data_IF_581894402219
#
_entry.id   IF_581894402219
#
_cell.length_a   1.000
_cell.length_b   1.000
_cell.length_c   1.000
_cell.angle_alpha   90.00
_cell.angle_beta   90.00
_cell.angle_gamma   90.00
#
_symmetry.space_group_name_H-M   'P 1'
#
loop_
_entity.id
_entity.type
_entity.pdbx_description
1 polymer ?
#
# COMPACT_ATOMS: atom_id res chain seq x y z
N UNK A 1 -9.07 5.98 21.99
CA UNK A 1 -10.60 4.95 22.18
C UNK A 1 -9.92 3.72 21.38
N UNK A 2 -10.15 2.09 21.54
CA UNK A 2 -9.60 1.37 20.77
C UNK A 2 -9.80 1.27 19.39
N UNK A 3 -9.43 0.87 18.41
CA UNK A 3 -9.98 0.63 17.14
C UNK A 3 -9.42 -0.73 16.60
N UNK A 4 -9.94 -1.51 15.28
CA UNK A 4 -9.25 -2.62 14.59
C UNK A 4 -7.85 -1.76 13.85
N UNK A 5 -6.83 -2.88 13.97
CA UNK A 5 -5.65 -2.19 13.22
C UNK A 5 -5.65 -2.88 11.79
N UNK A 6 -6.34 -2.07 10.71
CA UNK A 6 -6.82 -2.87 9.61
C UNK A 6 -5.54 -3.07 8.83
N UNK A 7 -4.47 -2.43 8.45
CA UNK A 7 -2.98 -2.59 8.37
C UNK A 7 -1.97 -3.62 8.73
N UNK A 8 -2.54 -3.88 10.41
CA UNK A 8 -1.76 -5.08 10.49
C UNK A 8 -2.73 -6.47 10.57
N UNK A 9 -4.04 -6.24 10.69
CA UNK A 9 -4.87 -7.30 9.70
C UNK A 9 -4.41 -7.78 8.15
N UNK A 10 -4.19 -6.78 7.82
CA UNK A 10 -3.88 -6.74 6.44
C UNK A 10 -2.50 -7.66 5.98
N UNK A 11 -1.75 -7.56 6.86
CA UNK A 11 -0.03 -7.99 6.83
C UNK A 11 -0.07 -9.45 7.19
N UNK A 12 -1.21 -9.73 8.29
CA UNK A 12 -1.28 -11.14 9.12
C UNK A 12 -1.97 -12.34 7.84
N UNK A 13 -3.06 -11.13 6.71
CA UNK A 13 -3.15 -12.11 6.03
C UNK A 13 -2.39 -12.52 4.78
N UNK A 14 -1.80 -11.77 4.35
CA UNK A 14 -0.02 -11.70 3.52
C UNK A 14 0.51 -12.78 3.55
N UNK A 15 1.22 -12.29 5.02
CA UNK A 15 2.20 -13.47 5.71
C UNK A 15 1.06 -14.53 5.62
N UNK A 16 0.23 -15.10 6.06
CA UNK A 16 -0.65 -16.68 5.78
C UNK A 16 -0.66 -16.79 4.43
N UNK A 17 -1.06 -15.85 3.73
CA UNK A 17 -0.97 -16.78 1.92
C UNK A 17 0.27 -17.19 1.45
N UNK A 18 1.60 -16.45 1.72
CA UNK A 18 2.81 -16.63 1.61
C UNK A 18 3.04 -18.23 2.19
N UNK A 19 3.17 -18.09 3.72
CA UNK A 19 3.47 -19.29 4.02
C UNK A 19 2.51 -20.79 3.93
N UNK A 20 1.71 -20.49 2.68
CA UNK A 20 0.13 -21.16 2.16
C UNK A 20 -0.37 -21.92 3.39
N UNK A 21 -0.28 -21.53 4.88
CA UNK A 21 -0.56 -22.40 6.10
C UNK A 21 -1.47 -21.49 7.02
N UNK A 22 -2.79 -21.65 7.35
CA UNK A 22 -3.01 -21.72 8.25
C UNK A 22 -4.11 -22.87 9.41
N UNK A 23 -3.79 -22.67 10.94
CA UNK A 23 -4.46 -23.93 11.44
C UNK A 23 -4.07 -25.35 11.21
N UNK A 24 -2.88 -25.62 10.27
CA UNK A 24 -2.42 -26.79 10.03
C UNK A 24 -3.20 -27.01 8.73
N UNK A 25 -3.79 -26.17 7.78
CA UNK A 25 -4.55 -26.61 6.73
C UNK A 25 -3.87 -25.58 5.85
N UNK A 26 -3.81 -26.70 4.41
CA UNK A 26 -3.25 -25.37 3.29
C UNK A 26 -3.90 -24.26 2.49
N UNK A 27 -2.99 -23.13 2.57
CA UNK A 27 -4.11 -21.90 1.63
C UNK A 27 -3.03 -21.88 1.27
N UNK A 28 -4.07 -21.70 -0.45
CA UNK A 28 -3.49 -21.61 -2.16
C UNK A 28 -3.87 -20.32 -2.38
N UNK A 29 -5.07 -19.35 -2.10
CA UNK A 29 -5.28 -18.42 -2.56
C UNK A 29 -5.91 -17.26 -1.36
N UNK A 30 -5.73 -15.93 -1.68
CA UNK A 30 -6.20 -14.73 -0.50
C UNK A 30 -7.68 -15.23 -0.67
N UNK A 31 -8.61 -15.40 -2.01
CA UNK A 31 -10.11 -15.64 -1.50
C UNK A 31 -10.05 -16.81 -0.75
N UNK A 32 -9.41 -17.99 -0.77
CA UNK A 32 -9.90 -19.12 0.04
C UNK A 32 -9.22 -18.82 1.45
N UNK A 33 -8.44 -17.94 1.83
CA UNK A 33 -8.23 -17.07 3.33
C UNK A 33 -9.80 -16.69 3.47
N UNK A 34 -10.01 -15.60 3.00
CA UNK A 34 -11.33 -15.05 3.07
C UNK A 34 -12.83 -16.15 3.54
N UNK A 35 -12.71 -16.92 2.43
CA UNK A 35 -13.81 -18.44 3.04
C UNK A 35 -13.51 -18.60 4.09
N UNK A 36 -12.28 -19.53 4.58
CA UNK A 36 -11.53 -19.85 5.49
C UNK A 36 -12.39 -19.16 6.87
N UNK A 37 -12.09 -18.19 6.75
CA UNK A 37 -12.24 -17.15 8.14
C UNK A 37 -13.49 -16.81 8.33
N UNK A 38 -14.11 -16.78 6.78
CA UNK A 38 -16.12 -16.45 6.95
C UNK A 38 -16.54 -17.70 7.19
N UNK A 39 -16.30 -18.42 6.85
CA UNK A 39 -16.83 -19.73 7.94
C UNK A 39 -16.62 -20.20 9.26
N UNK A 40 -15.10 -19.78 9.70
CA UNK A 40 -14.98 -19.65 11.39
C UNK A 40 -15.95 -18.95 11.95
N UNK A 41 -15.99 -17.71 10.95
CA UNK A 41 -16.66 -16.22 11.90
C UNK A 41 -18.16 -16.52 11.20
N UNK A 42 -18.64 -17.21 10.87
CA UNK A 42 -19.95 -17.07 10.67
C UNK A 42 -20.27 -15.77 9.81
N UNK A 43 -19.33 -14.60 9.04
CA UNK A 43 -19.33 -14.30 7.90
C UNK A 43 -19.35 -13.85 6.80
N UNK A 44 -19.90 -12.98 5.66
CA UNK A 44 -18.97 -13.64 4.76
C UNK A 44 -17.84 -13.25 3.85
N UNK A 45 -17.26 -14.02 3.06
CA UNK A 45 -15.88 -13.49 2.74
C UNK A 45 -15.68 -12.02 2.22
N UNK A 46 -16.76 -11.59 1.49
CA UNK A 46 -16.03 -10.03 1.35
C UNK A 46 -16.33 -9.13 2.76
N UNK A 47 -16.90 -9.32 3.43
CA UNK A 47 -16.92 -9.15 5.03
C UNK A 47 -15.64 -8.61 5.59
N UNK A 48 -15.06 -9.79 5.25
CA UNK A 48 -13.45 -10.52 5.72
C UNK A 48 -12.85 -9.26 4.42
N UNK A 49 -13.17 -9.33 3.11
CA UNK A 49 -12.32 -8.66 2.14
C UNK A 49 -12.37 -7.49 2.70
N UNK A 50 -13.62 -6.84 3.07
CA UNK A 50 -14.05 -5.23 3.39
C UNK A 50 -12.75 -5.35 4.57
N UNK A 51 -12.93 -5.80 6.03
CA UNK A 51 -11.68 -5.28 6.88
C UNK A 51 -10.73 -5.20 6.49
N UNK A 52 -9.84 -5.39 5.33
CA UNK A 52 -8.38 -4.84 5.23
C UNK A 52 -8.72 -3.41 4.26
N UNK A 53 -10.09 -2.84 5.11
CA UNK A 53 -9.80 -1.50 3.72
C UNK A 53 -9.69 -0.34 5.05
N UNK A 54 -9.20 0.69 4.58
CA UNK A 54 -8.39 1.56 5.92
C UNK A 54 -10.37 2.47 6.44
N UNK A 55 -10.91 2.41 5.72
CA UNK A 55 -12.47 3.38 6.18
C UNK A 55 -13.42 2.30 6.96
N UNK A 56 -12.56 0.50 6.86
CA UNK A 56 -13.35 -0.46 7.56
C UNK A 56 -13.32 -0.10 9.20
N UNK A 57 -14.08 0.01 10.19
CA UNK A 57 -13.79 0.13 11.72
C UNK A 57 -14.28 -1.67 11.90
N UNK A 58 -13.49 -2.58 10.76
CA UNK A 58 -13.29 -3.67 11.18
C UNK A 58 -14.37 -4.80 11.60
N UNK A 59 -14.44 -5.84 12.63
CA UNK A 59 -15.47 -6.41 13.43
C UNK A 59 -16.53 -5.40 13.52
N UNK A 60 -17.62 -6.09 13.68
CA UNK A 60 -18.93 -4.82 14.46
C UNK A 60 -18.32 -4.67 15.73
N UNK A 61 -17.68 -3.55 16.12
CA UNK A 61 -17.67 -3.02 17.62
C UNK A 61 -18.94 -3.08 18.99
N UNK A 62 -20.30 -3.68 18.19
CA UNK A 62 -21.02 -4.03 19.02
C UNK A 62 -21.00 -5.55 19.56
N UNK A 63 -20.18 -6.05 19.08
CA UNK A 63 -20.07 -7.53 18.99
C UNK A 63 -18.54 -7.86 19.41
N UNK A 64 -18.21 -7.86 20.42
CA UNK A 64 -16.69 -7.97 20.80
C UNK A 64 -16.02 -9.45 20.81
N UNK A 65 -16.89 -10.04 20.35
CA UNK A 65 -16.52 -11.31 20.63
C UNK A 65 -16.23 -11.90 19.29
N UNK A 66 -17.02 -11.37 17.98
CA UNK A 66 -16.41 -11.54 17.45
C UNK A 66 -14.98 -11.25 16.51
N UNK A 67 -14.49 -10.17 17.33
CA UNK A 67 -12.75 -9.62 17.41
C UNK A 67 -12.09 -10.80 17.86
N UNK A 68 -12.43 -11.13 19.08
CA UNK A 68 -11.98 -12.13 19.97
C UNK A 68 -11.14 -13.52 19.18
N UNK A 69 -12.49 -13.96 18.52
CA UNK A 69 -12.88 -14.83 17.35
C UNK A 69 -12.18 -15.03 16.31
N UNK A 70 -11.86 -13.52 15.86
CA UNK A 70 -11.24 -13.53 14.66
C UNK A 70 -9.73 -13.77 15.40
N UNK A 71 -9.18 -12.88 16.13
CA UNK A 71 -7.84 -13.25 16.66
C UNK A 71 -7.28 -14.85 17.27
N UNK A 72 -8.07 -15.98 17.88
CA UNK A 72 -7.92 -16.75 18.19
C UNK A 72 -7.66 -17.77 17.41
N UNK A 73 -8.87 -17.43 16.03
CA UNK A 73 -8.72 -18.08 14.81
C UNK A 73 -7.61 -18.16 13.99
N UNK A 74 -6.73 -16.86 14.02
CA UNK A 74 -5.48 -16.60 13.58
C UNK A 74 -4.23 -16.80 14.29
N UNK A 75 -4.42 -17.66 15.65
CA UNK A 75 -3.13 -17.81 16.26
C UNK A 75 -2.53 -16.66 17.16
N UNK A 76 -3.64 -15.41 17.05
CA UNK A 76 -3.09 -14.09 17.97
C UNK A 76 -3.52 -14.50 18.96
N UNK A 77 -3.15 -13.82 20.59
CA UNK A 77 -3.42 -13.34 21.39
C UNK A 77 -4.92 -12.09 21.39
N UNK A 78 -5.83 -12.37 22.46
CA UNK A 78 -6.73 -11.34 22.57
C UNK A 78 -6.50 -10.10 22.22
N UNK A 79 -6.51 -8.78 21.67
CA UNK A 79 -6.57 -7.22 21.21
C UNK A 79 -5.09 -7.44 20.00
N UNK A 80 -4.22 -8.37 20.27
CA UNK A 80 -3.54 -8.38 18.84
C UNK A 80 -4.00 -7.27 17.64
N UNK A 81 -5.21 -7.45 17.74
CA UNK A 81 -5.77 -6.84 16.05
C UNK A 81 -6.43 -5.48 16.27
N UNK A 82 -5.73 -4.98 17.78
CA UNK A 82 -6.26 -3.55 18.28
C UNK A 82 -5.45 -3.11 18.79
N UNK A 83 -5.52 -1.53 18.07
CA UNK A 83 -4.77 -0.11 18.10
C UNK A 83 -5.41 0.81 19.14
N UNK A 84 -4.24 1.09 20.44
CA UNK A 84 -4.92 2.23 21.31
C UNK A 84 -4.83 3.24 20.60
N UNK A 85 -5.66 4.36 20.06
CA UNK A 85 -5.68 5.52 19.57
C UNK A 85 -5.91 6.25 21.05
N UNK A 86 -4.71 7.01 21.48
CA UNK A 86 -5.16 8.29 22.46
C UNK A 86 -5.84 9.12 22.05
N UNK A 87 -7.29 8.98 22.52
CA UNK A 87 -8.21 10.53 22.36
C UNK A 87 -7.88 11.00 23.55
N UNK A 88 -6.93 12.54 23.10
CA UNK A 88 -6.73 13.41 23.47
C UNK A 88 -8.47 13.83 23.59
N UNK A 89 -8.84 13.94 25.05
CA UNK A 89 -10.70 14.68 24.68
C UNK A 89 -10.50 15.83 23.54
N UNK A 90 -11.45 15.84 22.90
CA UNK A 90 -11.53 17.34 22.13
C UNK A 90 -12.53 18.10 23.00
N UNK A 91 -11.14 19.05 23.98
CA UNK A 91 -11.56 20.57 24.37
C UNK A 91 -11.09 20.93 22.79
N UNK A 92 -12.13 21.80 22.96
CA UNK A 92 -11.98 22.84 21.36
C UNK A 92 -10.77 23.00 20.99
N UNK A 93 -9.77 22.40 21.12
CA UNK A 93 -8.58 23.02 19.97
C UNK A 93 -8.48 23.23 18.63
N UNK A 94 -9.12 24.14 18.37
CA UNK A 94 -8.46 25.36 17.55
C UNK A 94 -7.29 24.58 16.38
N UNK A 95 -7.58 24.88 15.12
CA UNK A 95 -6.97 24.28 13.84
C UNK A 95 -5.30 24.46 14.11
N UNK A 96 -4.72 24.06 15.22
CA UNK A 96 -3.49 23.86 15.10
C UNK A 96 -2.84 23.14 14.34
N UNK A 97 -2.70 22.89 12.81
CA UNK A 97 -2.25 22.31 12.45
C UNK A 97 -0.36 22.28 12.99
N UNK A 98 0.12 21.26 13.15
CA UNK A 98 1.26 21.32 13.82
C UNK A 98 2.06 21.50 13.37
N UNK A 99 2.53 22.56 12.85
CA UNK A 99 3.50 23.90 12.45
C UNK A 99 5.00 23.34 12.47
N UNK A 100 5.06 22.55 11.46
CA UNK A 100 6.02 21.68 11.21
C UNK A 100 7.30 22.61 10.95
N UNK A 101 8.87 22.20 11.25
CA UNK A 101 9.99 22.94 11.33
C UNK A 101 10.01 23.07 9.38
N UNK A 102 10.53 24.64 8.79
CA UNK A 102 10.78 24.22 7.48
C UNK A 102 11.90 23.35 7.09
N UNK A 103 12.73 23.12 8.25
CA UNK A 103 13.67 21.81 7.86
C UNK A 103 12.51 20.56 7.46
N UNK A 104 11.58 20.50 8.49
CA UNK A 104 10.70 19.32 7.85
C UNK A 104 10.06 19.77 6.80
N UNK A 105 9.38 20.58 6.13
CA UNK A 105 8.77 20.85 5.01
C UNK A 105 9.98 20.86 3.54
N UNK A 106 11.47 20.99 4.03
CA UNK A 106 12.13 20.81 3.13
C UNK A 106 11.99 19.40 2.95
N UNK A 107 11.99 18.55 3.87
CA UNK A 107 12.75 16.91 3.83
C UNK A 107 11.46 16.43 3.18
N UNK A 108 10.06 16.87 2.97
CA UNK A 108 8.85 16.60 2.44
C UNK A 108 9.18 16.72 1.17
N UNK A 109 8.94 17.90 0.87
CA UNK A 109 10.15 18.53 -0.51
C UNK A 109 10.52 17.35 -1.41
N UNK A 110 11.99 17.29 -0.70
CA UNK A 110 12.96 16.19 -1.24
C UNK A 110 12.34 14.65 -1.16
N UNK A 111 11.46 14.40 -0.70
CA UNK A 111 10.85 13.11 -0.88
C UNK A 111 9.78 13.30 -2.27
N UNK A 112 8.78 14.61 -2.78
CA UNK A 112 8.03 14.52 -3.25
C UNK A 112 8.83 14.89 -4.50
N UNK A 113 9.70 15.51 -4.43
CA UNK A 113 11.04 15.68 -6.05
C UNK A 113 11.43 13.97 -6.03
N UNK A 114 12.29 13.69 -5.42
CA UNK A 114 12.55 12.18 -5.60
C UNK A 114 11.28 11.00 -6.40
N UNK A 115 10.30 11.12 -5.88
CA UNK A 115 9.21 10.44 -6.98
C UNK A 115 9.15 11.27 -8.01
N UNK A 116 8.44 12.68 -7.91
CA UNK A 116 8.50 13.12 -9.60
C UNK A 116 9.72 12.74 -10.49
N UNK A 117 10.82 12.70 -9.48
CA UNK A 117 12.47 12.36 -10.88
C UNK A 117 12.31 11.07 -11.06
N UNK A 118 11.91 10.43 -10.06
CA UNK A 118 11.63 8.66 -10.46
C UNK A 118 10.55 8.02 -11.67
N UNK A 119 9.99 9.36 -11.77
CA UNK A 119 8.52 9.08 -12.86
C UNK A 119 9.43 9.87 -14.17
N UNK A 120 9.92 10.85 -13.84
CA UNK A 120 10.43 11.62 -15.24
C UNK A 120 11.67 11.12 -15.90
N UNK A 121 12.55 10.09 -15.03
CA UNK A 121 13.61 9.46 -15.65
C UNK A 121 13.04 7.96 -16.02
N UNK A 122 12.03 8.17 -15.80
CA UNK A 122 11.44 6.59 -16.15
C UNK A 122 11.65 5.24 -16.08
N UNK A 123 12.06 5.65 -14.20
CA UNK A 123 12.71 4.49 -13.39
C UNK A 123 11.69 3.43 -12.95
N UNK A 124 9.79 3.57 -13.43
CA UNK A 124 9.18 3.41 -13.13
C UNK A 124 8.93 1.26 -12.62
N UNK A 125 9.62 0.78 -13.38
CA UNK A 125 9.66 -0.51 -13.24
C UNK A 125 11.21 -1.01 -12.68
N UNK A 126 11.96 -0.15 -12.59
CA UNK A 126 13.52 -0.18 -12.09
C UNK A 126 13.25 -0.66 -10.30
N UNK A 127 13.50 -1.83 -10.07
CA UNK A 127 13.30 -2.53 -8.97
C UNK A 127 14.56 -1.98 -8.19
N UNK A 128 15.71 -1.82 -8.40
CA UNK A 128 16.74 -1.01 -7.60
C UNK A 128 16.67 1.02 -8.02
N UNK A 129 16.15 1.36 -8.35
CA UNK A 129 15.75 2.84 -8.25
C UNK A 129 14.47 3.01 -7.25
N UNK A 130 13.45 1.80 -6.92
CA UNK A 130 12.25 1.71 -5.62
C UNK A 130 13.10 1.67 -4.43
N UNK A 131 14.29 0.91 -4.85
CA UNK A 131 14.73 0.49 -3.08
C UNK A 131 15.63 1.68 -2.88
N UNK A 132 15.99 2.02 -3.59
CA UNK A 132 17.28 3.54 -3.79
C UNK A 132 15.86 4.86 -2.46
N UNK A 133 15.29 5.02 -3.90
CA UNK A 133 14.28 6.41 -3.02
C UNK A 133 13.04 5.56 -1.49
N UNK A 134 13.05 4.32 -1.72
CA UNK A 134 12.74 3.74 -0.67
C UNK A 134 13.26 4.00 0.22
N UNK A 135 14.80 3.50 0.96
CA UNK A 135 16.08 3.33 1.52
C UNK A 135 15.98 5.87 2.02
N UNK A 136 15.70 6.33 1.12
CA UNK A 136 15.88 8.01 1.25
C UNK A 136 14.85 8.21 2.19
N UNK A 137 13.38 7.77 1.95
CA UNK A 137 12.68 7.99 2.77
C UNK A 137 12.96 7.22 4.09
N UNK A 138 13.26 6.36 3.94
CA UNK A 138 13.14 5.76 5.89
C UNK A 138 14.11 6.46 6.32
N UNK A 139 15.32 6.64 6.13
CA UNK A 139 16.15 7.82 6.44
C UNK A 139 15.47 9.18 7.23
N UNK A 140 14.54 9.42 6.74
CA UNK A 140 14.21 10.65 7.09
C UNK A 140 13.31 10.32 8.56
N UNK A 141 12.70 9.35 9.06
CA UNK A 141 11.90 8.65 9.42
C UNK A 141 12.09 9.34 11.02
N UNK A 142 13.39 9.93 11.85
CA UNK A 142 13.81 10.48 12.94
C UNK A 142 13.18 12.29 12.37
N UNK A 143 12.93 12.36 11.50
CA UNK A 143 12.84 13.97 11.33
C UNK A 143 11.19 13.99 11.16
N UNK A 144 10.72 13.48 10.19
CA UNK A 144 9.62 13.43 9.93
C UNK A 144 8.38 13.46 11.37
N UNK A 145 7.17 13.48 10.71
CA UNK A 145 5.93 13.61 11.76
C UNK A 145 6.06 12.13 11.23
N UNK A 146 5.05 11.12 12.27
CA UNK A 146 5.58 10.03 12.50
C UNK A 146 3.79 9.68 11.22
N UNK A 147 2.90 10.28 11.55
CA UNK A 147 1.84 10.63 10.62
C UNK A 147 1.99 10.42 9.08
N UNK A 148 2.77 11.76 8.63
CA UNK A 148 3.42 11.92 8.05
C UNK A 148 4.29 10.79 6.94
N UNK A 149 5.03 10.62 7.86
CA UNK A 149 6.68 9.35 7.61
C UNK A 149 5.45 8.11 7.20
N UNK A 150 4.31 8.16 7.92
CA UNK A 150 3.72 6.76 7.64
C UNK A 150 2.89 6.55 6.78
N UNK A 151 1.96 7.46 6.37
CA UNK A 151 1.39 8.10 4.85
C UNK A 151 2.41 7.91 3.62
N UNK A 152 3.63 8.33 3.70
CA UNK A 152 4.65 8.28 2.62
C UNK A 152 4.90 6.59 2.28
N UNK A 153 5.29 5.94 3.20
CA UNK A 153 5.63 4.68 3.19
C UNK A 153 4.67 3.64 2.50
N UNK A 154 3.22 3.98 2.97
CA UNK A 154 1.90 3.72 2.45
C UNK A 154 1.73 3.94 1.12
N UNK A 155 1.88 5.00 0.83
CA UNK A 155 1.89 5.43 -0.88
C UNK A 155 2.82 4.53 -1.14
N UNK A 156 4.35 4.51 -0.99
CA UNK A 156 5.15 3.72 -1.75
C UNK A 156 4.91 1.91 -1.66
N UNK A 157 4.62 1.67 -0.70
CA UNK A 157 4.23 0.14 -0.46
C UNK A 157 2.69 -0.64 -1.59
N UNK A 158 1.99 0.58 -1.53
CA UNK A 158 0.08 0.35 -1.87
C UNK A 158 0.11 0.59 -3.20
N UNK A 159 1.28 1.76 -4.06
CA UNK A 159 1.05 2.43 -5.21
C UNK A 159 2.05 2.19 -6.11
N UNK A 160 3.34 2.93 -5.30
CA UNK A 160 4.53 2.97 -6.17
C UNK A 160 5.03 1.39 -6.47
N UNK A 161 5.36 0.57 -5.64
CA UNK A 161 5.29 -0.93 -5.42
C UNK A 161 4.92 -1.55 -6.56
N UNK A 162 3.52 -1.56 -7.07
CA UNK A 162 2.69 -2.02 -7.98
C UNK A 162 3.54 -1.76 -9.36
N UNK A 163 4.03 -0.26 -9.64
CA UNK A 163 4.51 -0.37 -10.64
C UNK A 163 5.73 -0.82 -11.21
N UNK A 164 6.46 -1.37 -10.11
CA UNK A 164 7.51 -2.32 -10.17
C UNK A 164 7.29 -3.52 -10.10
N UNK A 165 6.42 -4.23 -9.47
CA UNK A 165 6.44 -5.96 -9.40
C UNK A 165 5.27 -6.27 -9.70
N UNK A 166 4.35 -5.74 -9.85
CA UNK A 166 2.72 -6.05 -10.96
C UNK A 166 2.80 -5.48 -11.79
N UNK A 167 3.88 -5.30 -12.58
CA UNK A 167 4.03 -4.62 -14.22
C UNK A 167 3.12 -5.48 -15.01
N UNK A 168 2.27 -5.35 -15.97
CA UNK A 168 1.48 -5.50 -17.02
C UNK A 168 1.89 -5.38 -18.46
N UNK A 169 2.09 -6.08 -19.33
CA UNK A 169 2.80 -6.09 -20.83
C UNK A 169 1.57 -6.75 -21.63
N UNK A 170 1.25 -5.73 -22.81
CA UNK A 170 0.92 -5.64 -23.38
C UNK A 170 1.14 -7.84 -24.38
N UNK A 171 -0.18 -8.12 -24.63
CA UNK A 171 0.24 -9.40 -25.62
C UNK A 171 0.64 -8.94 -26.52
N UNK A 172 1.42 -9.65 -27.03
CA UNK A 172 1.82 -9.89 -29.17
C UNK A 172 1.97 -11.58 -29.27
N UNK A 173 1.47 -10.99 -30.79
CA UNK A 173 1.78 -12.28 -31.38
C UNK A 173 2.78 -12.78 -31.64
N UNK A 174 3.19 -13.84 -32.36
CA UNK A 174 4.55 -14.35 -32.80
C UNK A 174 4.94 -13.41 -34.11
N UNK A 175 3.89 -12.73 -34.89
CA UNK A 175 4.69 -11.69 -36.04
C UNK A 175 4.76 -10.49 -35.10
N UNK A 176 4.42 -10.30 -34.34
CA UNK A 176 4.56 -8.61 -33.43
C UNK A 176 5.91 -8.86 -32.54
N UNK A 177 6.03 -9.83 -31.76
CA UNK A 177 7.26 -10.49 -30.96
C UNK A 177 8.00 -11.91 -30.95
N UNK A 178 8.86 -12.18 -30.47
CA UNK A 178 9.50 -13.25 -29.94
C UNK A 178 10.18 -13.47 -28.60
N UNK A 179 10.27 -14.44 -27.95
CA UNK A 179 11.11 -14.55 -26.84
C UNK A 179 12.61 -15.43 -27.14
N UNK A 180 13.53 -15.25 -26.83
CA UNK A 180 14.58 -15.77 -26.98
C UNK A 180 15.62 -15.48 -26.06
N UNK A 181 16.13 -16.65 -25.13
CA UNK A 181 16.72 -16.29 -24.05
C UNK A 181 16.35 -15.89 -23.03
N UNK A 182 14.67 -15.52 -22.55
CA UNK A 182 14.60 -14.65 -21.50
C UNK A 182 14.30 -13.54 -22.38
N UNK A 183 14.53 -12.96 -23.25
CA UNK A 183 14.88 -11.45 -24.10
C UNK A 183 13.21 -11.61 -24.82
N UNK A 184 12.23 -10.74 -24.75
CA UNK A 184 11.12 -9.93 -25.76
C UNK A 184 11.95 -9.51 -27.07
N UNK A 185 12.04 -9.90 -28.25
CA UNK A 185 12.74 -9.26 -29.54
C UNK A 185 11.30 -8.81 -29.81
N UNK A 186 10.88 -7.50 -29.93
CA UNK A 186 10.11 -6.83 -30.97
C UNK A 186 10.36 -6.77 -32.16
N UNK A 187 8.91 -7.03 -33.13
CA UNK A 187 9.58 -6.98 -34.50
C UNK A 187 8.79 -6.60 -35.43
N UNK A 188 8.29 -5.24 -34.72
CA UNK A 188 7.07 -4.43 -35.69
C UNK A 188 7.61 -2.83 -34.65
N UNK A 189 7.19 -1.95 -35.54
CA UNK A 189 6.72 -0.85 -34.84
C UNK A 189 5.37 -0.21 -34.36
N UNK A 190 4.69 -1.17 -35.02
CA UNK A 190 2.95 -1.17 -34.28
C UNK A 190 3.78 -2.30 -32.81
N UNK A 191 4.22 -2.84 -32.64
CA UNK A 191 4.11 -3.87 -31.41
C UNK A 191 4.95 -2.92 -30.51
N UNK A 192 5.92 -2.17 -31.22
CA UNK A 192 6.88 -1.38 -29.88
C UNK A 192 5.86 -0.41 -29.84
N UNK A 193 5.23 0.87 -30.64
CA UNK A 193 4.29 1.72 -30.45
C UNK A 193 3.03 1.30 -28.89
N UNK A 194 2.64 0.10 -29.58
CA UNK A 194 1.55 -0.70 -28.54
C UNK A 194 2.31 -0.85 -27.03
N UNK A 195 3.74 -1.56 -26.84
CA UNK A 195 4.31 -1.56 -25.55
C UNK A 195 4.95 0.12 -25.16
N UNK A 196 5.42 0.97 -26.15
CA UNK A 196 5.74 2.38 -25.34
C UNK A 196 4.32 3.13 -24.76
N UNK A 197 3.23 3.01 -26.15
CA UNK A 197 2.09 3.60 -25.10
C UNK A 197 1.45 3.02 -24.07
N UNK A 198 1.72 1.63 -23.68
CA UNK A 198 1.31 1.31 -22.44
C UNK A 198 1.72 1.83 -21.21
N UNK A 199 3.48 1.64 -21.55
CA UNK A 199 4.39 2.18 -20.74
C UNK A 199 4.45 3.96 -20.24
N UNK A 200 4.01 4.63 -21.14
CA UNK A 200 3.57 6.03 -20.97
C UNK A 200 2.42 6.47 -20.34
N UNK A 201 1.39 5.89 -20.67
CA UNK A 201 0.14 5.62 -19.84
C UNK A 201 0.26 5.56 -18.28
N UNK A 202 1.03 4.18 -17.99
CA UNK A 202 1.41 3.83 -16.78
C UNK A 202 2.68 4.85 -15.81
N UNK A 203 3.19 5.91 -16.73
CA UNK A 203 4.10 7.00 -15.93
C UNK A 203 3.33 8.01 -15.90
N UNK A 204 2.15 8.45 -16.50
CA UNK A 204 1.12 9.55 -16.68
C UNK A 204 0.46 9.31 -14.77
N UNK A 205 0.00 8.41 -15.28
CA UNK A 205 -1.27 7.18 -14.18
C UNK A 205 -0.11 7.63 -12.98
N UNK A 206 1.20 7.16 -12.63
CA UNK A 206 1.72 7.28 -11.24
C UNK A 206 2.03 9.20 -11.33
N UNK A 207 2.55 9.63 -12.15
CA UNK A 207 2.48 11.07 -11.77
C UNK A 207 1.13 11.78 -11.83
N UNK A 208 0.18 11.81 -11.98
CA UNK A 208 -1.20 12.44 -11.49
C UNK A 208 -1.42 11.08 -9.44
N UNK A 209 -1.00 10.17 -9.64
CA UNK A 209 -0.79 9.33 -8.38
C UNK A 209 -0.26 10.77 -7.30
N UNK A 210 0.71 10.78 -7.52
CA UNK A 210 1.87 11.33 -6.81
C UNK A 210 1.38 12.76 -6.28
N UNK A 211 0.75 13.59 -7.07
CA UNK A 211 0.36 14.80 -7.36
C UNK A 211 -1.30 15.07 -6.57
N UNK A 212 -1.80 13.72 -6.42
CA UNK A 212 -2.86 13.49 -5.78
C UNK A 212 -2.48 13.09 -4.45
N UNK A 213 -1.70 12.22 -3.93
CA UNK A 213 -1.56 11.95 -2.83
C UNK A 213 -0.37 13.51 -2.27
N UNK A 214 0.55 14.36 -3.08
CA UNK A 214 0.80 15.44 -2.43
C UNK A 214 -0.02 16.29 -1.91
N UNK A 215 -1.15 16.53 -2.69
CA UNK A 215 -2.28 17.61 -2.21
C UNK A 215 -3.41 16.83 -1.45
N UNK A 216 -3.30 15.96 -1.12
CA UNK A 216 -4.06 15.54 0.38
C UNK A 216 -3.65 15.13 1.30
N UNK A 217 -2.60 14.83 1.37
CA UNK A 217 -1.71 13.99 2.48
C UNK A 217 -0.14 15.24 2.83
N UNK A 218 0.26 16.24 1.74
CA UNK A 218 1.08 16.95 2.35
C UNK A 218 1.17 18.42 2.13
N UNK A 219 -0.27 18.74 1.30
CA UNK A 219 -0.60 19.98 1.41
C UNK A 219 -0.61 21.28 2.80
N UNK A 220 -1.55 20.29 3.49
CA UNK A 220 -1.41 20.89 5.17
C UNK A 220 -0.44 21.17 5.76
N UNK A 221 0.64 20.42 5.48
CA UNK A 221 1.92 20.57 6.19
C UNK A 221 2.55 21.57 5.15
N UNK A 222 2.46 21.76 4.62
CA UNK A 222 3.15 22.60 3.41
C UNK A 222 2.96 24.32 3.39
N UNK A 223 1.49 24.23 3.59
CA UNK A 223 0.78 25.51 4.17
C UNK A 223 0.77 25.97 5.16
N UNK A 224 0.67 25.03 5.88
CA UNK A 224 1.13 25.91 7.99
C UNK A 224 1.91 26.04 8.28
#
# INVERSE_FOLDING_TARGET
MIVFDNWKFREILKSIVEKKELNGDRIYSKQQLYMRIGEALHVSPDTVKYWQRDKSSGPDPRDPELLKKLEHYLGYPTSALQKKINIEEEETEDKRVKKISEFQKQQIMDIYEALKKYVSEMDIENEDEYYRIRAVIERKKLVLPETIFNAILQFMDNVVEKYVFEAEYPAFTEEEAEYENGVMNIKTDAAFNKLMSQFLERLQELDEKIDHFAVNELKDYLLG
#
